data_IF_154546355113
#
_entry.id   IF_154546355113
#
_cell.length_a   1.000
_cell.length_b   1.000
_cell.length_c   1.000
_cell.angle_alpha   90.00
_cell.angle_beta   90.00
_cell.angle_gamma   90.00
#
_symmetry.space_group_name_H-M   'P 1'
#
loop_
_entity.id
_entity.type
_entity.pdbx_description
1 polymer ?
#
# COMPACT_ATOMS: atom_id res chain seq x y z
N UNK A 1 43.30 -1.39 59.28
CA UNK A 1 43.24 -2.48 58.29
C UNK A 1 42.20 -2.19 57.57
N UNK A 2 42.09 -1.61 56.11
CA UNK A 2 41.40 -0.94 54.90
C UNK A 2 41.01 -2.58 53.64
N UNK A 3 40.33 -2.83 53.40
CA UNK A 3 40.22 -3.49 52.35
C UNK A 3 38.98 -3.06 51.66
N UNK A 4 39.17 -2.26 50.63
CA UNK A 4 38.61 -1.69 49.47
C UNK A 4 38.19 -2.65 48.10
N UNK A 5 37.94 -3.20 48.13
CA UNK A 5 37.18 -4.04 46.89
C UNK A 5 36.42 -3.09 45.83
N UNK A 6 37.79 -2.84 44.44
CA UNK A 6 36.87 -2.34 43.46
C UNK A 6 36.29 -3.25 43.12
N UNK A 7 35.22 -3.09 42.70
CA UNK A 7 33.46 -3.91 41.58
C UNK A 7 34.23 -2.91 40.57
N UNK A 8 34.67 -3.63 39.44
CA UNK A 8 34.17 -3.14 37.88
C UNK A 8 33.14 -3.47 37.21
N UNK A 9 32.47 -2.49 36.95
CA UNK A 9 31.18 -2.98 36.44
C UNK A 9 31.94 -3.16 34.66
N UNK A 10 30.98 -4.15 34.39
CA UNK A 10 30.85 -4.71 32.93
C UNK A 10 30.46 -3.86 32.36
N UNK A 11 30.71 -2.92 31.38
CA UNK A 11 30.04 -2.16 30.41
C UNK A 11 29.34 -3.49 29.15
N UNK A 12 28.02 -3.73 29.28
CA UNK A 12 27.02 -4.51 28.62
C UNK A 12 27.14 -3.73 27.14
N UNK A 13 27.69 -4.55 26.27
CA UNK A 13 28.41 -4.04 24.87
C UNK A 13 26.76 -4.09 24.50
N UNK A 14 25.57 -2.79 24.07
CA UNK A 14 24.66 -2.58 23.16
C UNK A 14 24.67 -2.71 21.78
N UNK A 15 24.53 -4.25 21.14
CA UNK A 15 24.79 -4.00 20.01
C UNK A 15 23.57 -2.95 19.23
N UNK A 16 24.12 -2.46 18.17
CA UNK A 16 22.71 -1.60 17.03
C UNK A 16 22.13 -2.99 16.45
N UNK A 17 20.82 -3.01 16.51
CA UNK A 17 20.05 -3.59 16.04
C UNK A 17 20.12 -3.70 13.95
N UNK A 18 20.30 -4.51 13.78
CA UNK A 18 20.26 -4.09 12.14
C UNK A 18 18.73 -3.38 11.48
N UNK A 19 19.28 -2.13 10.64
CA UNK A 19 17.90 -1.78 10.13
C UNK A 19 16.64 -2.92 9.57
N UNK A 20 15.42 -2.79 10.13
CA UNK A 20 14.53 -3.57 10.03
C UNK A 20 14.52 -3.88 8.13
N UNK A 21 14.19 -4.74 7.70
CA UNK A 21 14.03 -4.51 6.05
C UNK A 21 13.10 -3.35 5.83
N UNK A 22 13.56 -2.52 4.53
CA UNK A 22 12.50 -1.76 4.12
C UNK A 22 11.34 -2.43 3.21
N UNK A 23 9.77 -2.01 3.43
CA UNK A 23 9.12 -2.41 2.71
C UNK A 23 8.98 -2.03 1.34
N UNK A 24 8.64 -3.33 0.40
CA UNK A 24 8.69 -3.13 -1.03
C UNK A 24 7.64 -2.53 -1.24
N UNK A 25 7.53 -1.27 -2.12
CA UNK A 25 6.78 -0.21 -2.30
C UNK A 25 5.83 -0.75 -2.78
N UNK A 26 4.38 -0.22 -2.59
CA UNK A 26 2.99 -1.42 -2.62
C UNK A 26 2.59 -0.76 -4.22
N UNK A 27 1.70 -1.28 -5.45
CA UNK A 27 2.09 -1.19 -6.32
C UNK A 27 0.76 0.05 -6.86
N UNK A 28 -0.16 0.29 -5.41
CA UNK A 28 -1.22 1.10 -5.72
C UNK A 28 -1.39 1.78 -4.34
N UNK A 29 -1.35 3.37 -4.51
CA UNK A 29 -1.76 4.41 -3.77
C UNK A 29 -3.15 4.75 -3.39
N UNK A 30 -3.31 5.20 -1.80
CA UNK A 30 -4.79 5.44 -1.69
C UNK A 30 -5.06 6.92 -2.87
N UNK A 31 -6.35 6.58 -2.98
CA UNK A 31 -6.65 7.68 -4.47
C UNK A 31 -6.36 7.22 -6.06
N UNK A 32 -6.10 6.15 -6.00
CA UNK A 32 -5.14 5.72 -7.67
C UNK A 32 -6.59 5.10 -7.64
N UNK A 33 -7.06 5.38 -9.08
CA UNK A 33 -8.19 4.55 -9.68
C UNK A 33 -7.65 2.91 -10.41
N UNK A 34 -8.00 2.21 -10.02
CA UNK A 34 -8.25 0.59 -10.26
C UNK A 34 -9.62 -0.07 -10.96
N UNK A 35 -9.50 -0.87 -11.66
CA UNK A 35 -10.40 -1.91 -12.35
C UNK A 35 -9.78 -3.33 -11.94
N UNK A 36 -10.99 -4.61 -12.13
CA UNK A 36 -10.74 -5.48 -11.77
C UNK A 36 -10.36 -6.03 -13.20
N UNK A 37 -9.32 -7.07 -13.11
CA UNK A 37 -8.72 -7.32 -14.33
C UNK A 37 -9.49 -8.27 -15.17
N UNK A 38 -10.62 -8.59 -14.54
CA UNK A 38 -11.54 -9.67 -15.34
C UNK A 38 -12.57 -8.02 -16.50
N UNK A 39 -12.46 -6.75 -15.93
CA UNK A 39 -12.76 -5.79 -16.64
C UNK A 39 -13.75 -5.41 -15.72
N UNK A 40 -14.79 -4.46 -16.14
CA UNK A 40 -15.60 -3.86 -15.04
C UNK A 40 -16.04 -2.32 -14.82
N UNK A 41 -16.47 -2.07 -13.33
CA UNK A 41 -16.67 -0.92 -12.97
C UNK A 41 -15.12 -0.42 -12.29
N UNK A 42 -14.89 1.18 -12.54
CA UNK A 42 -13.59 1.74 -11.98
C UNK A 42 -14.46 1.86 -10.67
N UNK A 43 -13.07 1.77 -10.09
CA UNK A 43 -12.66 2.26 -8.56
C UNK A 43 -11.37 2.65 -7.94
N UNK A 44 -11.89 3.14 -6.64
CA UNK A 44 -10.81 4.06 -6.05
C UNK A 44 -10.11 3.26 -4.61
N UNK A 45 -9.66 3.12 -4.49
CA UNK A 45 -8.60 2.55 -3.56
C UNK A 45 -8.51 3.85 -2.41
N UNK A 46 -9.44 3.10 -1.57
CA UNK A 46 -9.81 3.87 0.13
C UNK A 46 -8.83 3.70 1.21
N UNK A 47 -8.56 2.61 0.95
CA UNK A 47 -7.37 2.22 2.19
C UNK A 47 -6.92 0.72 1.89
N UNK A 48 -5.45 0.67 2.54
CA UNK A 48 -4.80 -0.73 2.14
C UNK A 48 -4.22 -1.67 3.27
N UNK A 49 -4.61 -2.63 3.09
CA UNK A 49 -4.26 -3.33 4.39
C UNK A 49 -2.72 -4.18 4.16
N UNK A 50 -1.75 -4.17 5.52
CA UNK A 50 -0.73 -5.37 5.52
C UNK A 50 -0.90 -6.36 4.70
N UNK A 51 -1.85 -7.17 4.81
CA UNK A 51 -2.42 -8.38 4.53
C UNK A 51 -2.84 -9.10 3.20
N UNK A 52 -2.45 -7.45 2.51
CA UNK A 52 -2.59 -7.60 0.74
C UNK A 52 -3.89 -7.40 0.11
N UNK A 53 -4.49 -7.05 0.92
CA UNK A 53 -6.32 -6.38 0.87
C UNK A 53 -6.13 -4.92 0.46
N UNK A 54 -7.27 -4.70 -0.44
CA UNK A 54 -7.23 -2.81 -1.01
C UNK A 54 -8.66 -3.05 -0.73
N UNK A 55 -9.19 -1.86 0.32
CA UNK A 55 -10.50 -1.38 0.23
C UNK A 55 -10.46 -0.42 -1.02
N UNK A 56 -11.55 -0.71 -1.87
CA UNK A 56 -11.78 -0.45 -2.86
C UNK A 56 -13.71 0.07 -3.01
N UNK A 57 -13.19 1.62 -3.01
CA UNK A 57 -14.68 2.30 -3.70
C UNK A 57 -15.49 2.06 -4.20
N UNK A 58 -16.51 1.66 -5.04
CA UNK A 58 -16.81 1.99 -6.17
C UNK A 58 -18.49 3.01 -6.28
N UNK A 59 -18.22 3.72 -7.23
CA UNK A 59 -19.92 4.67 -7.25
C UNK A 59 -20.76 3.71 -7.89
N UNK A 60 -21.70 3.01 -7.51
CA UNK A 60 -23.05 2.84 -8.38
C UNK A 60 -24.39 4.30 -8.34
N UNK A 61 -24.55 3.99 -9.75
CA UNK A 61 -25.53 4.47 -10.30
C UNK A 61 -26.81 4.93 -8.90
N UNK A 62 -26.59 5.83 -8.40
CA UNK A 62 -27.43 6.05 -7.18
C UNK A 62 -26.86 6.74 -6.02
N UNK A 63 -26.00 7.69 -6.35
CA UNK A 63 -25.31 7.94 -5.27
C UNK A 63 -24.90 7.37 -3.82
N UNK A 64 -24.59 6.06 -4.15
CA UNK A 64 -24.22 5.10 -3.29
C UNK A 64 -22.96 4.93 -3.18
N UNK A 65 -21.77 4.48 -2.12
CA UNK A 65 -20.83 4.42 -2.55
C UNK A 65 -20.57 3.10 -1.91
N UNK A 66 -20.60 2.24 -2.66
CA UNK A 66 -19.52 0.46 -2.09
C UNK A 66 -18.49 0.38 -1.81
N UNK A 67 -18.06 -0.21 -0.55
CA UNK A 67 -16.90 -0.06 -0.32
C UNK A 67 -16.70 -2.10 -0.48
N UNK A 68 -15.91 -2.64 -0.64
CA UNK A 68 -15.52 -3.81 -1.34
C UNK A 68 -13.89 -4.21 -0.94
N UNK A 69 -13.63 -4.82 -0.21
CA UNK A 69 -12.11 -5.09 0.38
C UNK A 69 -11.58 -6.65 -1.59
N UNK A 70 -10.80 -6.04 -1.91
CA UNK A 70 -10.58 -6.94 -2.95
C UNK A 70 -8.66 -7.28 -3.16
N UNK A 71 -8.68 -8.26 -3.40
CA UNK A 71 -6.85 -9.13 -3.25
C UNK A 71 -6.35 -7.75 -4.34
N UNK A 72 -5.05 -7.68 -3.76
CA UNK A 72 -4.16 -6.93 -5.45
C UNK A 72 -4.16 -7.52 -6.82
N UNK A 73 -4.24 -9.08 -6.36
CA UNK A 73 -4.18 -10.19 -7.47
C UNK A 73 -5.23 -9.76 -8.42
N UNK A 74 -6.70 -8.99 -7.99
CA UNK A 74 -7.70 -9.25 -8.95
C UNK A 74 -7.85 -7.84 -9.42
N UNK A 75 -6.56 -6.93 -9.19
CA UNK A 75 -6.62 -4.90 -9.19
C UNK A 75 -5.81 -4.85 -10.55
N UNK A 76 -6.11 -4.09 -11.41
CA UNK A 76 -5.36 -3.33 -12.68
C UNK A 76 -5.00 -1.99 -12.68
N UNK A 77 -4.36 -1.06 -12.87
CA UNK A 77 -4.47 0.42 -13.38
C UNK A 77 -5.71 0.78 -14.38
N UNK A 78 -6.20 1.71 -14.03
CA UNK A 78 -7.23 1.77 -14.76
C UNK A 78 -6.46 2.49 -16.11
N UNK A 79 -6.00 2.17 -17.30
CA UNK A 79 -5.57 2.96 -18.49
C UNK A 79 -6.69 3.40 -19.19
N UNK A 80 -7.40 4.52 -19.30
CA UNK A 80 -8.75 5.15 -20.14
C UNK A 80 -8.08 4.74 -21.60
N UNK A 81 -8.61 3.66 -21.95
CA UNK A 81 -8.53 3.66 -23.82
C UNK A 81 -8.88 5.08 -24.41
N UNK A 82 -7.50 5.29 -25.12
CA UNK A 82 -7.63 6.84 -25.47
C UNK A 82 -7.97 6.92 -27.10
N UNK A 83 -9.29 6.30 -27.45
CA UNK A 83 -9.72 6.34 -28.40
C UNK A 83 -10.75 7.20 -29.41
N UNK A 84 -10.31 8.00 -28.30
CA UNK A 84 -10.91 10.03 -29.01
C UNK A 84 -10.21 10.59 -29.33
N UNK A 85 -8.22 10.34 -29.41
CA UNK A 85 -7.50 11.16 -29.59
C UNK A 85 -7.07 10.81 -31.24
N UNK A 86 -7.74 9.84 -31.72
CA UNK A 86 -7.30 9.93 -33.42
C UNK A 86 -7.67 10.47 -34.16
N UNK A 87 -8.81 11.28 -34.23
CA UNK A 87 -9.64 11.46 -34.64
C UNK A 87 -9.69 13.47 -35.10
N UNK A 88 -8.84 14.17 -34.38
CA UNK A 88 -8.78 15.56 -34.86
C UNK A 88 -7.89 15.89 -36.69
N UNK A 89 -8.62 15.68 -37.39
CA UNK A 89 -8.02 16.31 -38.59
C UNK A 89 -7.87 17.99 -38.59
N UNK A 90 -6.57 18.33 -38.34
CA UNK A 90 -6.13 19.74 -38.31
C UNK A 90 -7.19 20.21 -39.87
#
# INVERSE_FOLDING_TARGET
>A
MANAQTVRAAVAKTQPFPPAPEPDPLPFKIGDVVQLKSGGFRMVVHSISCSGFFACCLFCSGSTIEENQIPLACLQTYEPHLDWARDIPF
#
